data_IF_783563912435
#
_entry.id   IF_783563912435
#
_cell.length_a   1.000
_cell.length_b   1.000
_cell.length_c   1.000
_cell.angle_alpha   90.00
_cell.angle_beta   90.00
_cell.angle_gamma   90.00
#
_symmetry.space_group_name_H-M   'P 1'
#
loop_
_entity.id
_entity.type
_entity.pdbx_description
1 polymer ?
#
# COMPACT_ATOMS: atom_id res chain seq x y z
N UNK A 1 -8.47 6.22 -4.39
CA UNK A 1 -9.19 6.05 -6.02
C UNK A 1 -9.16 7.33 -6.08
N UNK A 2 -10.58 7.66 -5.59
CA UNK A 2 -10.94 8.76 -6.57
C UNK A 2 -10.54 10.14 -6.51
N UNK A 3 -9.58 10.40 -5.40
CA UNK A 3 -8.95 11.49 -5.68
C UNK A 3 -7.56 11.30 -6.55
N UNK A 4 -7.58 10.67 -6.90
CA UNK A 4 -5.54 10.11 -7.82
C UNK A 4 -5.77 10.38 -8.85
N UNK A 5 -6.85 11.12 -9.90
CA UNK A 5 -7.14 11.95 -10.98
C UNK A 5 -6.71 13.79 -11.04
N UNK A 6 -7.64 13.58 -9.65
CA UNK A 6 -7.62 15.42 -9.40
C UNK A 6 -5.90 15.65 -8.84
N UNK A 7 -5.17 14.91 -8.30
CA UNK A 7 -4.21 14.95 -7.57
C UNK A 7 -3.27 14.83 -8.88
N UNK A 8 -3.02 13.74 -10.21
CA UNK A 8 -2.34 14.23 -11.10
C UNK A 8 -2.62 15.54 -11.55
N UNK A 9 -4.07 15.89 -11.88
CA UNK A 9 -3.77 16.95 -12.87
C UNK A 9 -3.73 17.98 -12.33
N UNK A 10 -3.00 17.97 -10.81
CA UNK A 10 -2.79 19.22 -10.34
C UNK A 10 -1.59 19.60 -11.27
N UNK A 11 -1.27 21.25 -11.23
CA UNK A 11 -0.38 21.98 -12.19
C UNK A 11 0.74 22.49 -11.01
N UNK A 12 0.79 21.65 -10.26
CA UNK A 12 1.92 21.60 -8.99
C UNK A 12 2.78 20.11 -9.24
N UNK A 13 2.33 19.82 -10.13
CA UNK A 13 2.65 17.85 -10.06
C UNK A 13 3.20 18.22 -11.63
N UNK A 14 4.60 18.07 -11.78
CA UNK A 14 5.15 17.62 -12.84
C UNK A 14 5.15 16.51 -13.49
N UNK A 15 4.99 16.47 -14.93
CA UNK A 15 4.68 15.26 -15.58
C UNK A 15 6.00 14.43 -15.11
N UNK A 16 5.55 13.00 -14.75
CA UNK A 16 6.44 11.79 -14.31
C UNK A 16 7.28 11.52 -15.32
N UNK A 17 7.26 12.45 -16.90
CA UNK A 17 7.70 11.76 -18.02
C UNK A 17 9.22 12.90 -17.87
N UNK A 18 8.87 13.60 -17.20
CA UNK A 18 10.26 14.78 -17.30
C UNK A 18 10.67 15.01 -15.79
N UNK A 19 10.90 13.81 -14.98
CA UNK A 19 11.95 13.26 -13.60
C UNK A 19 12.94 12.44 -13.64
N UNK A 20 13.52 13.29 -14.05
CA UNK A 20 15.21 11.98 -13.61
C UNK A 20 14.81 11.46 -11.98
N UNK A 21 13.94 10.28 -12.18
CA UNK A 21 13.21 10.10 -10.99
C UNK A 21 14.80 8.62 -9.98
N UNK A 22 15.10 9.39 -8.75
CA UNK A 22 15.30 8.33 -7.74
C UNK A 22 14.15 7.73 -7.37
N UNK A 23 13.69 6.66 -7.45
CA UNK A 23 12.37 6.06 -7.18
C UNK A 23 12.27 5.23 -5.90
N UNK A 24 13.88 5.15 -5.61
CA UNK A 24 14.17 4.56 -4.15
C UNK A 24 14.30 5.85 -2.82
N UNK A 25 14.85 6.70 -3.39
CA UNK A 25 14.90 8.01 -2.75
C UNK A 25 15.89 7.99 -1.64
N UNK A 26 15.80 8.67 -0.19
CA UNK A 26 16.61 8.66 0.49
C UNK A 26 16.01 8.80 2.16
N UNK A 27 16.03 7.96 3.04
CA UNK A 27 15.64 8.44 4.51
C UNK A 27 16.34 8.84 5.32
N UNK A 28 15.81 9.70 5.97
CA UNK A 28 16.96 10.58 6.71
C UNK A 28 16.99 9.84 7.84
N UNK A 29 18.03 9.93 8.78
CA UNK A 29 18.94 9.13 9.64
C UNK A 29 17.94 9.24 11.01
N UNK A 30 16.82 10.43 10.84
CA UNK A 30 16.31 10.58 12.09
C UNK A 30 14.77 9.78 12.28
N UNK A 31 14.46 9.30 10.79
CA UNK A 31 13.10 8.89 10.24
C UNK A 31 13.08 7.47 10.27
N UNK A 32 14.26 6.52 10.36
CA UNK A 32 14.82 5.49 10.23
C UNK A 32 13.56 4.49 11.52
N UNK A 33 13.63 4.53 12.30
CA UNK A 33 13.22 4.28 13.13
C UNK A 33 11.85 4.01 13.26
N UNK A 34 10.97 5.06 12.80
CA UNK A 34 9.80 4.74 11.92
C UNK A 34 8.98 4.65 10.61
N UNK A 35 10.02 4.46 9.91
CA UNK A 35 9.91 3.25 8.72
C UNK A 35 9.92 1.92 9.35
N UNK A 36 10.62 1.36 10.15
CA UNK A 36 10.94 0.31 10.36
C UNK A 36 9.84 -0.27 11.02
N UNK A 37 9.52 0.49 12.05
CA UNK A 37 7.70 0.59 13.23
C UNK A 37 6.80 0.08 11.76
N UNK A 38 6.63 0.82 10.91
CA UNK A 38 5.44 0.84 9.72
C UNK A 38 5.83 -0.35 9.20
N UNK A 39 7.16 -0.57 8.69
CA UNK A 39 7.35 -2.08 8.37
C UNK A 39 7.07 -3.14 8.94
N UNK A 40 6.94 -2.91 10.37
CA UNK A 40 6.82 -4.06 11.19
C UNK A 40 5.28 -4.33 11.22
N UNK A 41 4.64 -2.75 11.41
CA UNK A 41 3.23 -2.98 11.58
C UNK A 41 2.54 -3.74 10.26
N UNK A 42 3.40 -3.26 9.25
CA UNK A 42 2.49 -3.97 7.49
C UNK A 42 3.36 -5.17 7.64
N UNK A 43 3.85 -6.14 8.16
CA UNK A 43 4.29 -7.24 8.01
C UNK A 43 3.64 -8.46 9.37
N UNK A 44 3.67 -7.95 10.14
CA UNK A 44 3.18 -8.58 11.37
C UNK A 44 1.49 -8.32 11.97
N UNK A 45 0.89 -7.39 10.83
CA UNK A 45 -0.29 -6.88 10.74
C UNK A 45 -0.95 -5.73 11.82
N UNK A 46 -1.71 -4.59 11.20
CA UNK A 46 -2.45 -3.61 11.75
C UNK A 46 -3.67 -4.58 11.75
N UNK A 47 -4.69 -3.09 12.76
CA UNK A 47 -5.79 -3.60 12.31
C UNK A 47 -6.56 -4.50 11.77
N UNK A 48 -6.08 -4.45 10.32
CA UNK A 48 -6.95 -5.66 9.59
C UNK A 48 -6.70 -7.23 10.07
N UNK A 49 -5.67 -7.18 10.64
CA UNK A 49 -5.29 -8.67 10.87
C UNK A 49 -6.19 -9.78 11.58
N UNK A 50 -7.19 -9.11 12.85
CA UNK A 50 -7.41 -9.59 13.62
C UNK A 50 -9.07 -9.86 12.95
N UNK A 51 -9.31 -9.22 11.81
CA UNK A 51 -11.17 -9.28 10.63
C UNK A 51 -10.63 -10.33 9.80
N UNK A 52 -9.48 -10.15 9.63
CA UNK A 52 -9.30 -11.41 8.16
C UNK A 52 -9.17 -12.86 9.14
N UNK A 53 -8.18 -12.55 10.43
CA UNK A 53 -8.20 -14.23 11.28
C UNK A 53 -9.56 -14.53 11.68
N UNK A 54 -11.02 -13.80 12.11
CA UNK A 54 -12.25 -14.54 12.37
C UNK A 54 -12.54 -14.64 11.10
N UNK A 55 -12.55 -14.10 9.60
CA UNK A 55 -13.22 -14.49 8.94
C UNK A 55 -12.79 -15.79 8.13
N UNK A 56 -11.07 -15.87 8.63
CA UNK A 56 -10.54 -17.52 8.39
C UNK A 56 -11.54 -18.78 9.31
N UNK A 57 -11.26 -17.95 10.27
CA UNK A 57 -11.85 -19.21 11.65
C UNK A 57 -13.31 -19.35 11.23
N UNK A 58 -14.17 -18.42 11.02
CA UNK A 58 -15.40 -18.63 11.13
C UNK A 58 -16.13 -19.30 9.62
N UNK A 59 -15.08 -19.63 9.13
CA UNK A 59 -14.96 -20.31 7.59
C UNK A 59 -15.64 -22.12 8.28
N UNK A 60 -16.28 -22.54 7.55
CA UNK A 60 -17.24 -23.80 7.80
C UNK A 60 -16.07 -25.18 7.11
N UNK A 61 -15.18 -24.72 6.45
CA UNK A 61 -14.09 -25.68 5.91
C UNK A 61 -12.60 -24.86 5.24
N UNK A 62 -11.79 -25.58 5.39
CA UNK A 62 -10.64 -25.33 5.43
C UNK A 62 -10.06 -25.10 4.05
N UNK A 63 -10.46 -25.55 2.93
CA UNK A 63 -10.91 -25.38 1.35
C UNK A 63 -11.44 -23.83 1.11
N UNK A 64 -12.16 -23.19 1.77
CA UNK A 64 -13.16 -21.91 1.40
C UNK A 64 -12.14 -20.95 2.35
N UNK A 65 -11.48 -21.20 3.33
CA UNK A 65 -10.81 -20.44 4.01
C UNK A 65 -9.47 -20.15 3.15
N UNK A 66 -8.98 -21.02 2.76
CA UNK A 66 -7.63 -20.75 1.54
C UNK A 66 -8.30 -20.44 0.25
N UNK A 67 -9.24 -20.80 -0.41
CA UNK A 67 -9.64 -19.55 -1.29
C UNK A 67 -9.88 -18.29 -0.97
N UNK A 68 -10.62 -18.07 0.04
CA UNK A 68 -10.56 -16.72 0.69
C UNK A 68 -9.38 -15.71 0.62
N UNK A 69 -7.88 -16.54 1.40
CA UNK A 69 -6.73 -16.25 1.71
C UNK A 69 -6.33 -15.90 0.29
N UNK A 70 -6.30 -16.55 -0.80
CA UNK A 70 -5.64 -16.75 -2.54
C UNK A 70 -6.22 -15.22 -2.76
N UNK A 71 -7.55 -15.41 -2.82
CA UNK A 71 -8.01 -13.88 -3.50
C UNK A 71 -8.33 -12.77 -2.69
N UNK A 72 -7.98 -13.14 -1.39
CA UNK A 72 -7.50 -11.85 -0.42
C UNK A 72 -5.97 -11.65 -0.85
N UNK A 73 -5.13 -12.16 -0.84
CA UNK A 73 -3.76 -11.91 -1.60
C UNK A 73 -3.61 -11.17 -2.77
N UNK A 74 -4.18 -11.67 -3.68
CA UNK A 74 -4.39 -10.90 -5.18
C UNK A 74 -5.49 -9.69 -4.66
N UNK A 75 -6.43 -9.40 -3.77
CA UNK A 75 -7.09 -8.06 -3.36
C UNK A 75 -6.20 -6.92 -3.52
N UNK A 76 -5.30 -7.75 -2.04
CA UNK A 76 -4.44 -6.84 -1.74
C UNK A 76 -3.15 -5.82 -2.60
N UNK A 77 -2.90 -6.92 -3.73
CA UNK A 77 -1.42 -6.28 -5.48
C UNK A 77 -2.45 -5.29 -5.37
N UNK A 78 -3.72 -5.32 -5.81
CA UNK A 78 -4.83 -4.49 -6.80
C UNK A 78 -4.63 -3.65 -5.65
N UNK A 79 -5.24 -3.18 -4.46
CA UNK A 79 -5.57 -2.23 -3.80
C UNK A 79 -4.11 -1.37 -3.09
N UNK A 80 -2.88 -1.57 -3.06
CA UNK A 80 -1.49 -1.40 -3.32
C UNK A 80 -1.67 -0.44 -4.53
N UNK A 81 -2.11 -0.25 -5.70
CA UNK A 81 -1.82 0.86 -7.13
C UNK A 81 -1.69 1.85 -6.74
N UNK A 82 -3.20 2.61 -5.86
CA UNK A 82 -3.69 3.30 -5.39
C UNK A 82 -2.40 4.38 -4.42
N UNK A 83 -2.07 3.76 -3.36
CA UNK A 83 -0.81 4.33 -2.53
C UNK A 83 0.16 4.27 -3.12
N UNK A 84 0.57 3.16 -4.04
CA UNK A 84 2.13 3.67 -4.85
C UNK A 84 1.83 5.13 -5.86
N UNK A 85 1.05 4.86 -6.56
CA UNK A 85 0.40 6.34 -7.09
C UNK A 85 0.16 7.48 -7.09
N UNK A 86 -0.24 7.54 -5.52
CA UNK A 86 -0.11 8.65 -4.28
C UNK A 86 1.32 9.13 -4.23
N UNK A 87 2.23 8.20 -3.77
CA UNK A 87 3.33 8.58 -3.84
C UNK A 87 4.42 8.75 -4.79
N UNK A 88 4.14 8.38 -5.84
CA UNK A 88 4.50 9.09 -7.01
C UNK A 88 4.46 10.75 -7.47
N UNK A 89 3.02 11.00 -7.52
CA UNK A 89 2.69 12.00 -7.68
C UNK A 89 3.47 13.14 -6.44
N UNK A 90 3.33 12.76 -5.35
CA UNK A 90 3.97 13.33 -3.56
C UNK A 90 5.46 14.00 -4.25
N UNK A 91 6.29 12.96 -4.93
CA UNK A 91 7.77 12.88 -5.51
C UNK A 91 7.70 13.91 -6.90
N UNK A 92 6.58 14.44 -7.55
CA UNK A 92 6.72 15.20 -8.77
C UNK A 92 6.23 16.65 -7.99
N UNK A 93 5.64 17.29 -6.86
CA UNK A 93 5.47 18.01 -6.41
C UNK A 93 7.27 18.55 -5.83
#
# INVERSE_FOLDING_TARGET
WMCIPFAWMNPLVQPLSSLEVDWIGHVNSNEWWYYVDYGLLLIFGGIPWQVYFQRVLSSKTAGRAQLLSYVAAAGCILMAIPPVLIGAIAKGT
#
